data_IF_425147136388
#
_entry.id   IF_425147136388
#
_cell.length_a   1.000
_cell.length_b   1.000
_cell.length_c   1.000
_cell.angle_alpha   90.00
_cell.angle_beta   90.00
_cell.angle_gamma   90.00
#
_symmetry.space_group_name_H-M   'P 1'
#
loop_
_entity.id
_entity.type
_entity.pdbx_description
1 polymer ?
#
# COMPACT_ATOMS: atom_id res chain seq x y z
N UNK A 1 18.83 -35.86 11.70
CA UNK A 1 19.28 -35.20 10.43
C UNK A 1 18.42 -34.34 9.95
N UNK A 2 17.14 -34.88 9.87
CA UNK A 2 15.90 -34.15 9.22
C UNK A 2 15.30 -33.03 9.58
N UNK A 3 15.05 -33.25 11.06
CA UNK A 3 14.82 -32.06 12.03
C UNK A 3 15.48 -31.20 11.88
N UNK A 4 16.49 -30.57 12.05
CA UNK A 4 17.41 -29.48 12.06
C UNK A 4 17.35 -28.94 10.80
N UNK A 5 17.01 -29.13 9.40
CA UNK A 5 16.94 -28.91 8.42
C UNK A 5 15.84 -27.27 8.06
N UNK A 6 14.70 -28.61 8.34
CA UNK A 6 13.01 -27.74 9.00
C UNK A 6 13.23 -26.97 9.64
N UNK A 7 13.51 -26.75 10.66
CA UNK A 7 14.05 -25.70 11.86
C UNK A 7 14.60 -24.34 10.87
N UNK A 8 16.08 -24.89 10.82
CA UNK A 8 16.35 -23.62 9.75
C UNK A 8 15.44 -22.69 8.58
N UNK A 9 14.62 -24.06 7.83
CA UNK A 9 14.16 -23.37 6.56
C UNK A 9 13.09 -22.15 7.67
N UNK A 10 12.42 -23.09 8.29
CA UNK A 10 11.38 -22.08 8.64
C UNK A 10 11.41 -20.41 9.63
N UNK A 11 13.02 -20.87 10.47
CA UNK A 11 13.15 -19.20 10.66
C UNK A 11 13.93 -18.18 9.67
N UNK A 12 14.52 -18.89 8.65
CA UNK A 12 15.06 -17.99 7.79
C UNK A 12 13.72 -17.60 6.65
N UNK A 13 12.66 -18.03 6.48
CA UNK A 13 11.52 -17.58 5.95
C UNK A 13 10.58 -16.54 7.03
N UNK A 14 10.83 -16.65 8.29
CA UNK A 14 10.06 -15.86 9.07
C UNK A 14 11.28 -14.72 8.97
N UNK A 15 12.55 -14.70 9.01
CA UNK A 15 13.01 -13.79 9.37
C UNK A 15 12.79 -12.89 7.88
N UNK A 16 12.81 -13.46 6.60
CA UNK A 16 12.64 -12.86 5.26
C UNK A 16 11.03 -12.29 4.83
N UNK A 17 10.06 -12.86 5.93
CA UNK A 17 9.17 -12.29 5.98
C UNK A 17 8.89 -11.02 7.03
N UNK A 18 9.13 -10.85 7.63
CA UNK A 18 9.64 -10.01 8.29
C UNK A 18 10.59 -8.24 7.95
N UNK A 19 11.67 -8.69 7.63
CA UNK A 19 12.40 -7.77 6.44
C UNK A 19 11.51 -6.98 5.15
N UNK A 20 10.27 -8.35 4.33
CA UNK A 20 9.64 -8.03 3.65
C UNK A 20 8.67 -7.04 4.26
N UNK A 21 8.22 -7.29 5.15
CA UNK A 21 6.53 -6.74 5.66
C UNK A 21 7.38 -5.00 6.24
N UNK A 22 8.66 -5.05 7.01
CA UNK A 22 8.93 -3.96 7.40
C UNK A 22 9.49 -2.64 6.06
N UNK A 23 10.14 -3.79 4.86
CA UNK A 23 10.51 -2.49 3.88
C UNK A 23 8.98 -2.17 3.06
N UNK A 24 7.86 -2.62 3.04
CA UNK A 24 6.75 -2.34 2.24
C UNK A 24 6.20 -1.46 3.40
N UNK A 25 6.29 -1.32 4.47
CA UNK A 25 5.52 -0.16 5.66
C UNK A 25 6.46 1.35 5.26
N UNK A 26 7.78 0.91 5.57
CA UNK A 26 8.65 2.22 5.41
C UNK A 26 8.60 2.96 3.74
N UNK A 27 8.13 1.91 2.71
CA UNK A 27 7.82 2.46 1.54
C UNK A 27 6.25 3.15 1.47
N UNK A 28 5.48 2.84 2.45
CA UNK A 28 4.00 3.06 2.10
C UNK A 28 4.45 4.47 2.84
N UNK A 29 4.60 4.73 4.01
CA UNK A 29 5.33 5.61 4.98
C UNK A 29 5.98 6.79 4.47
N UNK A 30 6.78 6.66 3.67
CA UNK A 30 7.72 7.42 2.77
C UNK A 30 7.03 7.63 1.14
N UNK A 31 6.25 7.13 0.84
CA UNK A 31 5.71 7.45 -0.08
C UNK A 31 4.58 8.79 0.06
N UNK A 32 3.62 8.03 1.60
CA UNK A 32 2.86 9.13 1.65
C UNK A 32 3.31 11.05 2.52
N UNK A 33 4.34 10.48 3.00
CA UNK A 33 5.04 11.65 3.29
C UNK A 33 5.32 12.41 2.22
N UNK A 34 5.66 12.24 1.05
CA UNK A 34 6.33 12.74 -0.55
C UNK A 34 5.47 12.87 -1.29
N UNK A 35 3.84 12.63 -1.27
CA UNK A 35 3.37 12.44 -2.26
C UNK A 35 2.38 14.06 -2.53
N UNK A 36 2.60 14.76 -1.99
CA UNK A 36 2.56 16.40 -1.90
C UNK A 36 1.32 16.77 -1.67
N UNK A 37 0.29 17.78 -1.93
CA UNK A 37 -1.32 18.72 -1.52
C UNK A 37 -2.04 17.42 -2.55
N UNK A 38 -3.04 16.90 -1.86
CA UNK A 38 -4.32 16.45 -2.67
C UNK A 38 -4.77 17.35 -3.20
N UNK A 39 -4.86 17.39 -4.76
CA UNK A 39 -5.69 18.72 -5.80
C UNK A 39 -6.95 18.24 -5.42
N UNK A 40 -7.38 16.69 -6.04
CA UNK A 40 -8.55 16.42 -6.05
C UNK A 40 -8.84 15.07 -5.58
N UNK A 41 -9.79 14.64 -4.76
CA UNK A 41 -9.83 13.70 -4.00
C UNK A 41 -10.90 12.80 -4.56
N UNK A 42 -11.05 11.42 -4.96
CA UNK A 42 -11.92 11.06 -5.11
C UNK A 42 -12.71 10.41 -3.75
N UNK A 43 -13.60 10.00 -3.65
CA UNK A 43 -14.08 9.19 -2.34
C UNK A 43 -14.29 7.72 -2.25
N UNK A 44 -13.90 7.33 -1.94
CA UNK A 44 -13.48 5.53 -1.64
C UNK A 44 -14.01 5.09 -0.12
N UNK A 45 -14.83 4.34 -0.35
CA UNK A 45 -15.29 3.23 0.52
C UNK A 45 -14.55 3.25 2.02
N UNK A 46 -15.05 3.15 2.71
CA UNK A 46 -13.93 3.08 4.31
C UNK A 46 -14.01 1.72 4.46
N UNK A 47 -14.81 0.49 3.80
CA UNK A 47 -14.96 -0.97 4.19
C UNK A 47 -13.44 -1.65 4.51
N UNK A 48 -12.43 -1.42 3.04
CA UNK A 48 -11.85 -2.34 3.09
C UNK A 48 -10.49 -1.80 4.39
N UNK A 49 -10.86 -0.19 4.65
CA UNK A 49 -9.90 -0.17 6.16
C UNK A 49 -10.34 -0.64 7.13
N UNK A 50 -11.73 -0.65 7.31
CA UNK A 50 -12.39 -1.24 8.70
C UNK A 50 -11.77 -2.79 8.44
N UNK A 51 -11.56 -3.87 7.39
CA UNK A 51 -11.37 -5.27 7.37
C UNK A 51 -9.58 -5.24 7.86
N UNK A 52 -9.28 -4.16 6.95
CA UNK A 52 -7.71 -4.15 7.56
C UNK A 52 -7.01 -4.13 9.11
N UNK A 53 -8.53 -3.38 9.63
CA UNK A 53 -8.18 -2.82 10.99
C UNK A 53 -8.55 -3.63 11.80
N UNK A 54 -9.40 -4.62 11.64
CA UNK A 54 -10.00 -6.23 12.28
C UNK A 54 -8.73 -6.73 12.15
N UNK A 55 -8.42 -7.06 10.82
CA UNK A 55 -6.84 -7.88 10.72
C UNK A 55 -6.03 -7.57 11.78
N UNK A 56 -5.94 -6.62 11.78
CA UNK A 56 -4.60 -5.58 12.56
C UNK A 56 -5.10 -6.00 14.29
N UNK A 57 -5.54 -5.62 14.92
CA UNK A 57 -6.32 -6.44 16.27
C UNK A 57 -5.93 -8.08 16.38
N UNK A 58 -6.78 -8.55 15.28
CA UNK A 58 -6.56 -10.59 15.63
C UNK A 58 -5.10 -10.63 15.51
N UNK A 59 -4.03 -10.46 14.40
CA UNK A 59 -2.78 -10.38 14.84
C UNK A 59 -1.96 -10.06 15.83
N UNK A 60 -2.55 -8.30 16.24
CA UNK A 60 -2.15 -8.32 17.67
C UNK A 60 -2.48 -9.09 18.86
N UNK A 61 -3.69 -9.28 19.10
CA UNK A 61 -3.85 -10.59 20.09
C UNK A 61 -3.08 -11.89 19.98
N UNK A 62 -2.93 -12.62 18.72
CA UNK A 62 -1.98 -13.80 18.02
C UNK A 62 -0.57 -13.12 18.96
N UNK A 63 -0.09 -11.99 18.60
CA UNK A 63 1.13 -11.61 18.85
C UNK A 63 1.02 -11.35 20.79
N UNK A 64 0.45 -11.06 21.42
CA UNK A 64 0.16 -11.20 22.62
C UNK A 64 -0.10 -12.71 23.63
N UNK A 65 -0.85 -13.02 22.45
CA UNK A 65 -0.67 -14.66 23.24
C UNK A 65 0.68 -15.47 22.88
N UNK A 66 1.46 -15.47 22.23
CA UNK A 66 2.64 -15.92 21.63
C UNK A 66 3.50 -15.49 22.41
N UNK A 67 3.75 -13.79 22.90
CA UNK A 67 4.84 -13.59 24.13
C UNK A 67 4.39 -14.00 25.32
N UNK A 68 3.29 -14.30 25.84
CA UNK A 68 3.08 -14.38 26.58
C UNK A 68 3.56 -16.50 27.21
N UNK A 69 3.12 -17.02 25.81
CA UNK A 69 3.61 -18.01 25.87
C UNK A 69 5.19 -18.01 25.56
N UNK A 70 6.12 -17.26 25.20
CA UNK A 70 7.44 -17.51 25.13
C UNK A 70 7.86 -17.10 26.33
N UNK A 71 7.43 -16.60 27.73
CA UNK A 71 7.83 -15.58 28.61
C UNK A 71 7.72 -16.99 29.85
N UNK A 72 6.42 -17.52 29.64
CA UNK A 72 6.30 -19.06 30.24
C UNK A 72 6.90 -20.47 30.10
N UNK A 73 7.54 -20.67 28.88
CA UNK A 73 8.28 -21.64 28.39
C UNK A 73 9.53 -21.83 27.77
N UNK A 74 9.75 -20.55 27.68
CA UNK A 74 11.38 -20.32 26.63
C UNK A 74 11.35 -21.28 25.70
N UNK A 75 10.36 -21.20 24.93
CA UNK A 75 10.33 -21.89 23.45
C UNK A 75 10.87 -21.26 22.30
N UNK A 76 12.13 -21.69 21.51
CA UNK A 76 12.02 -20.37 20.74
C UNK A 76 11.27 -20.94 19.29
N UNK A 77 10.83 -22.11 18.99
CA UNK A 77 9.72 -21.81 17.87
C UNK A 77 8.74 -20.35 17.82
N UNK A 78 8.42 -20.31 19.34
CA UNK A 78 7.29 -19.64 19.03
C UNK A 78 8.14 -17.96 19.09
N UNK A 79 9.32 -17.77 18.38
CA UNK A 79 10.26 -16.53 17.85
C UNK A 79 9.56 -16.41 16.58
N UNK A 80 9.69 -17.51 16.01
CA UNK A 80 9.39 -17.86 14.77
C UNK A 80 7.77 -17.21 14.08
N UNK A 81 6.80 -17.98 15.29
CA UNK A 81 5.82 -17.32 15.40
C UNK A 81 5.15 -15.82 15.60
N UNK A 82 5.99 -15.20 16.36
CA UNK A 82 5.85 -13.45 16.99
C UNK A 82 6.80 -13.01 15.56
N UNK A 83 7.76 -13.86 14.85
CA UNK A 83 8.42 -12.84 13.69
C UNK A 83 7.28 -12.56 12.84
N UNK A 84 6.41 -13.75 12.29
CA UNK A 84 5.37 -13.69 11.16
C UNK A 84 4.24 -13.49 11.72
N UNK A 85 4.00 -13.40 12.76
CA UNK A 85 2.85 -12.28 13.44
C UNK A 85 2.96 -10.47 13.03
N UNK A 86 4.53 -10.17 13.77
CA UNK A 86 4.77 -8.61 13.31
C UNK A 86 5.16 -8.62 11.94
N UNK A 87 4.99 -9.57 10.57
CA UNK A 87 4.81 -9.41 9.51
C UNK A 87 3.12 -8.87 9.14
N UNK A 88 2.77 -10.14 9.82
CA UNK A 88 1.11 -9.70 9.47
C UNK A 88 0.47 -8.79 9.98
N UNK A 89 1.28 -8.14 11.29
CA UNK A 89 0.46 -6.45 11.67
C UNK A 89 1.11 -5.48 10.64
N UNK A 90 2.42 -5.77 10.71
CA UNK A 90 2.81 -4.56 9.32
C UNK A 90 2.25 -4.26 7.56
N UNK A 91 2.19 -5.43 7.36
CA UNK A 91 1.03 -5.80 5.65
C UNK A 91 -0.42 -5.25 6.50
N UNK A 92 -0.86 -5.33 7.44
CA UNK A 92 -2.41 -4.78 7.76
C UNK A 92 -2.27 -3.84 8.10
N UNK A 93 -0.92 -3.15 8.31
CA UNK A 93 -1.07 -1.72 8.59
C UNK A 93 -0.86 -0.74 7.40
N UNK A 94 -0.07 -1.65 6.77
CA UNK A 94 0.40 -0.91 5.61
C UNK A 94 -0.85 -0.92 4.54
N UNK A 95 -1.55 -2.06 4.31
CA UNK A 95 -2.93 -1.97 3.94
C UNK A 95 -3.82 -1.27 4.34
N UNK A 96 -3.86 -1.03 5.58
CA UNK A 96 -4.91 0.14 5.96
C UNK A 96 -4.43 1.86 5.75
N UNK A 97 -3.35 1.63 5.33
CA UNK A 97 -2.78 2.95 5.19
C UNK A 97 -3.13 3.51 3.27
N UNK A 98 -3.19 2.54 2.94
CA UNK A 98 -3.38 2.00 1.26
C UNK A 98 -5.27 1.92 1.06
N UNK A 99 -5.70 1.76 2.45
CA UNK A 99 -6.94 1.58 1.99
C UNK A 99 -7.66 3.11 2.26
N UNK A 100 -6.92 3.69 3.34
CA UNK A 100 -7.54 5.53 3.84
C UNK A 100 -6.93 6.12 3.08
N UNK A 101 -6.12 5.82 2.07
CA UNK A 101 -5.72 7.22 1.13
C UNK A 101 -7.02 7.20 -0.03
N UNK A 102 -7.50 8.14 -0.52
CA UNK A 102 -8.37 8.31 -1.73
C UNK A 102 -7.99 8.25 -2.19
N UNK A 103 -7.92 7.75 -3.98
CA UNK A 103 -7.61 8.06 -5.31
C UNK A 103 -7.45 9.50 -5.75
N UNK A 104 -7.19 10.12 -6.26
CA UNK A 104 -6.88 11.63 -6.95
C UNK A 104 -5.89 11.99 -7.51
N UNK A 105 -5.65 13.05 -7.88
CA UNK A 105 -4.86 14.50 -8.22
C UNK A 105 -4.15 15.20 -7.03
N UNK A 106 -2.86 14.98 -7.70
CA UNK A 106 -1.76 15.27 -6.26
C UNK A 106 -0.84 16.08 -7.07
N UNK A 107 -0.20 17.31 -6.45
CA UNK A 107 0.93 17.96 -7.11
C UNK A 107 2.20 17.43 -7.67
N UNK A 108 2.21 16.36 -6.85
CA UNK A 108 3.37 15.25 -7.48
C UNK A 108 3.07 14.27 -8.27
N UNK A 109 2.20 14.56 -9.03
CA UNK A 109 1.24 12.89 -9.42
C UNK A 109 0.11 12.61 -9.26
N UNK A 110 -0.29 11.24 -9.97
CA UNK A 110 -1.55 10.73 -9.65
C UNK A 110 -1.52 9.43 -8.39
N UNK A 111 -2.39 9.07 -8.05
CA UNK A 111 -2.22 8.24 -6.83
C UNK A 111 -3.88 7.62 -7.14
N UNK A 112 -3.61 6.19 -7.41
CA UNK A 112 -5.03 5.49 -7.99
C UNK A 112 -4.86 3.74 -7.54
N UNK A 113 -5.51 3.54 -6.87
CA UNK A 113 -5.46 2.07 -6.96
C UNK A 113 -4.24 1.43 -5.72
N UNK A 114 -4.24 2.76 -5.14
CA UNK A 114 -3.06 2.05 -3.58
C UNK A 114 -1.66 2.70 -4.46
N UNK A 115 -1.40 3.15 -5.69
CA UNK A 115 -0.17 3.42 -6.25
C UNK A 115 0.10 4.66 -6.50
N UNK A 116 1.35 5.37 -6.33
CA UNK A 116 1.42 6.69 -6.64
C UNK A 116 2.12 6.43 -7.85
N UNK A 117 2.11 7.32 -9.07
CA UNK A 117 2.78 7.72 -10.42
C UNK A 117 2.82 9.18 -10.01
N UNK A 118 4.44 9.43 -10.34
CA UNK A 118 4.68 10.97 -10.46
C UNK A 118 4.81 11.46 -11.93
N UNK A 119 3.96 12.54 -11.76
CA UNK A 119 4.11 12.80 -13.21
C UNK A 119 5.04 12.63 -14.53
N UNK A 120 6.09 12.63 -14.72
CA UNK A 120 6.97 12.26 -15.49
C UNK A 120 6.79 10.95 -15.80
N UNK A 121 6.40 10.18 -15.43
CA UNK A 121 5.90 8.40 -15.91
C UNK A 121 4.34 8.53 -16.23
N UNK A 122 3.31 9.24 -16.18
CA UNK A 122 2.18 9.60 -16.81
C UNK A 122 2.58 9.83 -18.36
N UNK A 123 2.48 9.11 -19.37
CA UNK A 123 2.47 9.20 -20.66
C UNK A 123 1.63 10.61 -21.84
N UNK A 124 0.04 9.70 -21.50
CA UNK A 124 -1.12 10.51 -21.69
C UNK A 124 -2.17 10.50 -20.72
N UNK A 125 -3.03 10.95 -21.21
CA UNK A 125 -4.48 11.15 -20.58
C UNK A 125 -5.76 11.42 -21.64
N UNK A 126 -6.88 10.58 -21.65
CA UNK A 126 -8.15 10.84 -22.14
C UNK A 126 -8.87 10.54 -21.11
N UNK A 127 -9.98 12.43 -21.70
CA UNK A 127 -11.42 11.79 -20.88
C UNK A 127 -11.99 11.08 -21.99
N UNK A 128 -12.60 9.83 -20.83
CA UNK A 128 -13.32 8.51 -21.33
C UNK A 128 -14.99 9.04 -21.51
N UNK A 129 -15.31 10.35 -20.37
CA UNK A 129 -16.26 10.56 -20.21
C UNK A 129 -16.49 11.92 -19.27
N UNK A 130 -17.55 12.46 -19.22
CA UNK A 130 -17.57 13.93 -18.79
C UNK A 130 -17.04 14.20 -17.60
N UNK A 131 -16.92 13.05 -16.54
CA UNK A 131 -16.52 12.28 -14.75
C UNK A 131 -15.45 11.74 -15.09
N UNK A 132 -14.89 11.17 -16.04
CA UNK A 132 -14.11 9.93 -16.06
C UNK A 132 -13.03 9.85 -17.06
N UNK A 133 -11.72 10.13 -16.36
CA UNK A 133 -10.50 10.39 -17.04
C UNK A 133 -9.46 9.13 -17.41
N UNK A 134 -8.66 8.78 -18.04
CA UNK A 134 -7.96 7.60 -18.13
C UNK A 134 -6.54 8.10 -18.30
N UNK A 135 -4.97 7.60 -17.81
CA UNK A 135 -4.24 7.91 -17.99
C UNK A 135 -3.11 6.61 -18.18
N UNK A 136 -2.82 6.81 -19.18
CA UNK A 136 -1.77 5.91 -19.47
C UNK A 136 -0.45 5.91 -19.20
N UNK A 137 -0.10 5.47 -18.20
CA UNK A 137 1.51 5.26 -16.89
C UNK A 137 2.55 4.00 -17.87
N UNK A 138 3.80 4.57 -17.28
CA UNK A 138 4.95 3.42 -17.21
C UNK A 138 5.16 2.53 -16.40
N UNK A 139 4.25 1.71 -16.07
CA UNK A 139 4.48 0.60 -15.33
C UNK A 139 5.95 0.11 -14.88
N UNK A 140 6.33 -0.67 -14.03
CA UNK A 140 7.14 -1.53 -13.57
C UNK A 140 7.06 -2.65 -14.97
N UNK A 141 8.42 -2.46 -15.48
CA UNK A 141 9.24 -3.74 -16.62
C UNK A 141 8.86 -2.98 -17.51
N UNK A 142 8.48 -1.68 -17.79
CA UNK A 142 8.35 -1.09 -19.53
C UNK A 142 6.37 -1.25 -19.82
N UNK A 143 5.73 -2.13 -18.91
CA UNK A 143 4.55 -2.28 -19.30
C UNK A 143 3.43 -1.03 -19.16
N UNK A 144 3.01 -0.44 -20.72
CA UNK A 144 1.80 0.76 -20.42
C UNK A 144 0.71 0.32 -19.27
N UNK A 145 0.20 1.01 -18.46
CA UNK A 145 -0.70 0.53 -17.47
C UNK A 145 -1.82 1.45 -17.69
N UNK A 146 -3.19 1.39 -18.06
CA UNK A 146 -4.06 2.14 -18.32
C UNK A 146 -4.97 2.04 -16.68
N UNK A 147 -5.17 3.59 -16.06
CA UNK A 147 -5.71 4.05 -15.24
C UNK A 147 -6.75 4.68 -14.98
N UNK A 148 -8.06 4.14 -14.75
CA UNK A 148 -9.01 5.02 -14.48
C UNK A 148 -9.78 5.70 -13.28
N UNK A 149 -9.83 6.98 -13.28
CA UNK A 149 -10.43 8.10 -12.32
C UNK A 149 -11.79 8.48 -12.34
N UNK A 150 -12.31 8.50 -11.51
CA UNK A 150 -13.72 8.90 -11.39
C UNK A 150 -13.69 10.10 -10.70
N UNK A 151 -14.02 11.27 -11.14
CA UNK A 151 -14.12 12.60 -10.16
C UNK A 151 -15.46 13.66 -10.20
N UNK A 152 -15.71 14.23 -9.56
CA UNK A 152 -16.76 15.26 -9.68
C UNK A 152 -16.53 15.90 -11.22
N UNK A 153 -17.71 16.32 -12.12
CA UNK A 153 -17.91 17.25 -12.97
C UNK A 153 -17.07 18.73 -12.53
N UNK A 154 -17.74 19.21 -11.54
CA UNK A 154 -17.01 20.71 -11.15
C UNK A 154 -15.90 21.02 -11.23
N UNK A 155 -14.97 19.54 -10.54
CA UNK A 155 -13.21 19.82 -10.31
C UNK A 155 -13.03 19.96 -11.66
N UNK A 156 -13.06 19.17 -12.98
CA UNK A 156 -12.72 18.77 -14.35
C UNK A 156 -12.25 19.85 -14.70
N UNK A 157 -12.47 21.62 -14.59
CA UNK A 157 -11.10 22.45 -15.12
C UNK A 157 -10.05 22.55 -14.03
N UNK A 158 -10.24 22.19 -13.24
CA UNK A 158 -9.17 22.19 -12.13
C UNK A 158 -8.27 21.04 -12.35
N UNK A 159 -8.93 20.17 -12.77
CA UNK A 159 -8.08 19.19 -12.73
C UNK A 159 -7.36 18.96 -14.62
N UNK A 160 -7.72 19.63 -15.38
CA UNK A 160 -7.46 19.54 -16.99
C UNK A 160 -6.34 20.97 -16.93
N UNK A 161 -6.22 21.92 -16.08
CA UNK A 161 -5.05 22.92 -15.68
C UNK A 161 -3.92 22.21 -14.92
N UNK A 162 -4.21 21.52 -13.69
CA UNK A 162 -3.38 20.94 -13.10
C UNK A 162 -2.15 19.63 -14.18
N UNK A 163 -2.80 19.21 -14.61
CA UNK A 163 -2.78 17.95 -15.71
C UNK A 163 -1.69 18.92 -16.99
N UNK A 164 -2.27 20.06 -17.37
CA UNK A 164 -1.85 20.42 -18.96
C UNK A 164 -0.58 21.27 -18.00
N UNK A 165 -0.53 21.44 -17.03
CA UNK A 165 0.82 22.23 -16.18
C UNK A 165 2.04 21.22 -16.45
N UNK A 166 1.60 19.99 -15.57
CA UNK A 166 2.77 19.25 -15.30
C UNK A 166 2.85 18.04 -16.75
N UNK A 167 2.36 17.63 -17.48
CA UNK A 167 2.14 16.62 -18.49
C UNK A 167 2.33 17.84 -20.08
N UNK A 168 3.62 17.94 -20.18
CA UNK A 168 4.07 18.42 -20.91
C UNK A 168 4.04 17.23 -22.38
N UNK A 169 3.34 17.52 -23.02
CA UNK A 169 2.77 16.75 -24.46
C UNK A 169 3.98 16.78 -26.07
#
# INVERSE_FOLDING_TARGET
MYHLSKFYVFSILSILLFVTGTWMLLKDLYTSYTHGRNIVKVNKGIGLAILWMVLLIFWCLLSWKDAKLYVRYENDNIIESVLTNIFWIEFSISNMIKALKSSGIRENGIYISGDFYKWPKVKSYNWIAPNKIEFKVKAFFKINSSLELTINEEVKAEVEEVIQRNITL
#
